data_IF_565874679040
#
_entry.id   IF_565874679040
#
_cell.length_a   1.000
_cell.length_b   1.000
_cell.length_c   1.000
_cell.angle_alpha   90.00
_cell.angle_beta   90.00
_cell.angle_gamma   90.00
#
_symmetry.space_group_name_H-M   'P 1'
#
loop_
_entity.id
_entity.type
_entity.pdbx_description
1 polymer ?
#
# COMPACT_ATOMS: atom_id res chain seq x y z
N UNK A 1 4.30 -18.22 -16.57
CA UNK A 1 3.47 -17.71 -15.80
C UNK A 1 4.04 -16.83 -14.28
N UNK A 2 3.81 -15.64 -14.31
CA UNK A 2 4.24 -14.44 -13.24
C UNK A 2 3.44 -15.05 -12.06
N UNK A 3 3.51 -15.52 -11.13
CA UNK A 3 2.77 -15.43 -10.20
C UNK A 3 2.30 -13.52 -9.56
N UNK A 4 0.85 -13.97 -9.56
CA UNK A 4 0.49 -12.58 -8.40
C UNK A 4 1.02 -12.50 -6.99
N UNK A 5 1.24 -11.74 -6.58
CA UNK A 5 1.55 -11.44 -5.58
C UNK A 5 0.65 -10.42 -4.70
N UNK A 6 0.23 -10.98 -3.36
CA UNK A 6 -0.37 -9.72 -2.96
C UNK A 6 -0.10 -9.35 -1.09
N UNK A 7 0.24 -7.97 -1.56
CA UNK A 7 0.52 -7.12 -0.78
C UNK A 7 0.02 -6.77 0.81
N UNK A 8 -1.35 -6.55 0.63
CA UNK A 8 -2.34 -5.97 1.86
C UNK A 8 -3.72 -6.37 1.06
N UNK A 9 -4.82 -6.67 1.89
CA UNK A 9 -6.10 -6.79 1.55
C UNK A 9 -6.87 -5.50 1.43
N UNK A 10 -7.78 -5.12 1.11
CA UNK A 10 -8.86 -4.27 1.57
C UNK A 10 -8.95 -3.79 2.76
N UNK A 11 -9.64 -4.61 3.51
CA UNK A 11 -8.95 -4.84 5.13
C UNK A 11 -8.47 -6.11 5.28
N UNK A 12 -7.18 -5.38 6.33
CA UNK A 12 -6.13 -6.15 6.88
C UNK A 12 -4.68 -6.12 6.42
N UNK A 13 -4.06 -6.32 6.76
CA UNK A 13 -2.61 -6.05 6.22
C UNK A 13 -1.63 -7.54 6.01
N UNK A 14 -0.82 -8.15 5.14
CA UNK A 14 -0.16 -9.03 4.98
C UNK A 14 0.93 -8.47 5.29
N UNK A 15 1.60 -9.05 6.60
CA UNK A 15 3.11 -8.89 7.04
C UNK A 15 3.98 -9.70 6.59
N UNK A 16 4.54 -9.35 5.43
CA UNK A 16 5.54 -10.49 4.77
C UNK A 16 7.17 -9.15 4.95
N UNK A 17 7.60 -9.72 5.79
CA UNK A 17 8.97 -9.29 6.01
C UNK A 17 10.33 -9.24 5.19
N UNK A 18 10.16 -9.15 4.11
CA UNK A 18 10.76 -8.88 2.79
C UNK A 18 10.75 -7.25 2.41
N UNK A 19 12.07 -7.01 2.06
CA UNK A 19 11.90 -5.40 2.09
C UNK A 19 11.05 -4.94 0.68
N UNK A 20 10.85 -5.79 -0.80
CA UNK A 20 9.72 -5.42 -1.51
C UNK A 20 8.50 -5.32 -0.49
N UNK A 21 8.03 -6.16 0.17
CA UNK A 21 6.70 -5.80 0.95
C UNK A 21 6.68 -4.87 1.52
N UNK A 22 8.22 -4.40 2.52
CA UNK A 22 8.13 -3.19 3.65
C UNK A 22 7.96 -2.08 2.36
N UNK A 23 8.81 -2.12 1.22
CA UNK A 23 8.37 -1.05 -0.03
C UNK A 23 7.16 -0.29 -0.43
N UNK A 24 6.42 -1.64 -0.45
CA UNK A 24 4.49 -1.37 -1.19
C UNK A 24 3.99 -1.01 0.61
N UNK A 25 4.32 -1.67 1.87
CA UNK A 25 3.67 -0.81 2.78
C UNK A 25 3.84 0.18 3.10
N UNK A 26 5.35 0.95 3.03
CA UNK A 26 5.95 2.58 2.88
C UNK A 26 5.36 3.48 1.77
N UNK A 27 4.80 2.70 0.93
CA UNK A 27 4.27 3.53 -0.49
C UNK A 27 2.70 3.99 0.02
N UNK A 28 1.65 2.49 0.38
CA UNK A 28 0.93 3.18 1.27
C UNK A 28 0.39 4.04 2.27
N UNK A 29 1.56 3.83 3.81
CA UNK A 29 2.04 5.01 4.49
C UNK A 29 1.91 6.70 3.73
N UNK A 30 2.68 6.17 3.00
CA UNK A 30 3.25 7.69 2.61
C UNK A 30 2.18 8.26 2.09
N UNK A 31 1.12 7.64 1.47
CA UNK A 31 -0.09 8.42 0.55
C UNK A 31 -1.11 8.74 1.46
N UNK A 32 -1.18 8.06 2.11
CA UNK A 32 -1.72 8.21 3.46
C UNK A 32 -1.02 10.11 4.49
N UNK A 33 0.00 9.83 4.82
CA UNK A 33 0.63 10.85 5.48
C UNK A 33 0.75 12.16 4.32
N UNK A 34 1.40 12.09 3.18
CA UNK A 34 1.44 12.99 2.00
C UNK A 34 -0.43 13.75 1.98
N UNK A 35 -0.87 12.98 1.99
CA UNK A 35 -2.61 13.51 0.95
C UNK A 35 -3.12 13.88 2.70
N UNK A 36 -2.84 13.90 3.96
CA UNK A 36 -3.04 14.33 5.70
C UNK A 36 -4.37 13.69 5.85
N UNK A 37 -4.09 11.92 5.43
CA UNK A 37 -4.75 11.32 5.69
C UNK A 37 -6.72 11.19 4.85
N UNK A 38 -6.08 11.86 3.94
CA UNK A 38 -7.59 11.96 2.87
C UNK A 38 -7.65 11.05 1.89
N UNK A 39 -6.75 10.22 2.01
CA UNK A 39 -6.51 9.04 0.93
C UNK A 39 -5.30 8.05 1.35
N UNK A 40 -5.95 6.72 1.15
CA UNK A 40 -4.63 5.69 1.24
C UNK A 40 -5.18 4.40 0.29
N UNK A 41 -4.17 3.94 -0.29
CA UNK A 41 -3.83 2.76 -0.98
C UNK A 41 -3.94 1.55 -0.07
N UNK A 42 -4.78 0.63 -0.84
CA UNK A 42 -5.53 -0.41 -0.06
C UNK A 42 -5.19 -1.67 -0.91
N UNK A 43 -5.53 -2.75 -0.44
CA UNK A 43 -5.41 -3.87 -1.99
C UNK A 43 -4.23 -4.14 -3.13
N UNK A 44 -3.51 -4.06 -2.10
CA UNK A 44 -2.27 -3.88 -3.29
C UNK A 44 -1.45 -5.22 -3.83
N UNK A 45 -1.68 -4.96 -5.06
CA UNK A 45 -1.44 -6.67 -6.09
C UNK A 45 -0.40 -6.02 -6.99
N UNK A 46 0.36 -7.37 -7.18
CA UNK A 46 1.11 -6.84 -8.40
C UNK A 46 1.99 -8.32 -9.13
N UNK A 47 2.41 -8.01 -10.16
CA UNK A 47 3.42 -8.85 -10.91
C UNK A 47 4.80 -8.48 -10.99
N UNK A 48 5.38 -9.33 -11.05
CA UNK A 48 7.26 -9.29 -11.49
C UNK A 48 7.19 -9.14 -12.73
N UNK A 49 7.23 -8.62 -13.54
CA UNK A 49 8.23 -8.78 -15.09
C UNK A 49 9.84 -8.42 -15.29
N UNK A 50 10.23 -8.95 -16.16
CA UNK A 50 11.83 -9.19 -16.08
C UNK A 50 11.62 -7.94 -17.63
N UNK A 51 12.34 -6.91 -17.34
CA UNK A 51 12.35 -5.85 -18.17
C UNK A 51 12.88 -6.55 -19.53
N UNK A 52 11.81 -6.13 -21.14
CA UNK A 52 12.78 -6.68 -22.14
C UNK A 52 14.03 -5.91 -22.88
N UNK A 53 13.76 -4.49 -22.10
CA UNK A 53 14.98 -3.57 -22.55
C UNK A 53 16.35 -4.04 -21.42
N UNK A 54 17.09 -4.67 -21.86
CA UNK A 54 18.48 -5.03 -20.69
C UNK A 54 18.81 -6.15 -19.92
N UNK A 55 17.52 -6.81 -19.49
CA UNK A 55 17.57 -8.05 -18.91
C UNK A 55 18.04 -8.22 -17.38
N UNK A 56 18.32 -7.22 -16.87
CA UNK A 56 18.70 -6.44 -15.07
C UNK A 56 17.68 -5.65 -14.93
N UNK A 57 17.10 -4.91 -15.24
CA UNK A 57 15.66 -4.63 -14.67
C UNK A 57 14.68 -5.30 -14.26
N UNK A 58 14.17 -5.40 -13.01
CA UNK A 58 12.99 -6.37 -12.64
C UNK A 58 12.30 -5.08 -12.00
N UNK A 59 10.92 -4.89 -12.68
CA UNK A 59 10.00 -4.13 -13.07
C UNK A 59 9.01 -5.10 -12.01
N UNK A 60 8.48 -4.19 -10.62
CA UNK A 60 6.85 -4.67 -10.31
C UNK A 60 6.03 -3.83 -10.70
N UNK A 61 5.09 -4.56 -11.51
CA UNK A 61 3.50 -3.43 -11.68
C UNK A 61 2.62 -3.86 -11.15
N UNK A 62 2.33 -2.78 -9.99
CA UNK A 62 0.90 -3.03 -9.73
C UNK A 62 0.01 -2.93 -10.38
N UNK A 63 -1.73 -3.78 -9.97
CA UNK A 63 -2.75 -3.40 -10.59
C UNK A 63 -4.38 -3.67 -9.76
N UNK A 64 -4.95 -2.95 -10.17
CA UNK A 64 -6.65 -3.45 -9.37
C UNK A 64 -6.33 -2.69 -8.19
N UNK A 65 -5.64 -1.57 -7.49
CA UNK A 65 -5.56 -1.09 -6.53
C UNK A 65 -7.17 -0.92 -5.83
N UNK A 66 -7.11 -1.40 -4.04
CA UNK A 66 -8.68 -0.25 -4.01
C UNK A 66 -7.85 0.68 -2.93
N UNK A 67 -8.73 1.44 -2.77
CA UNK A 67 -8.64 2.91 -1.66
C UNK A 67 -9.43 3.12 -1.00
N UNK A 68 -8.91 4.01 0.27
CA UNK A 68 -10.04 4.59 1.28
C UNK A 68 -10.09 6.09 1.05
N UNK A 69 -10.48 6.40 1.25
CA UNK A 69 -11.19 8.08 1.21
C UNK A 69 -11.47 8.50 3.14
N UNK A 70 -10.71 8.45 3.82
CA UNK A 70 -11.83 8.65 5.14
C UNK A 70 -11.85 10.23 5.39
N UNK A 71 -11.24 11.02 5.23
CA UNK A 71 -11.69 12.63 4.87
C UNK A 71 -11.94 13.07 3.60
N UNK A 72 -12.36 12.41 2.56
CA UNK A 72 -12.82 12.95 1.55
C UNK A 72 -14.26 13.33 1.56
N UNK A 73 -14.44 14.80 1.33
CA UNK A 73 -15.88 15.73 0.81
C UNK A 73 -16.51 15.30 -0.39
N UNK A 74 -15.78 13.89 -0.92
CA UNK A 74 -16.91 13.98 -2.78
C UNK A 74 -17.37 12.52 -2.31
N UNK A 75 -17.03 11.99 -0.97
CA UNK A 75 -17.90 10.49 -0.92
C UNK A 75 -16.65 9.40 -1.44
N UNK A 76 -17.00 7.92 -1.25
CA UNK A 76 -16.31 6.93 -1.21
C UNK A 76 -15.50 7.15 -2.54
N UNK A 77 -15.00 6.88 -2.60
CA UNK A 77 -13.84 6.16 -3.97
C UNK A 77 -14.34 4.88 -5.07
N UNK A 78 -15.22 4.12 -4.08
CA UNK A 78 -15.62 3.20 -4.91
C UNK A 78 -16.37 1.88 -3.66
N UNK A 79 -16.91 0.75 -4.58
CA UNK A 79 -17.53 -0.30 -3.53
C UNK A 79 -17.00 -0.62 -1.86
N UNK A 80 -15.76 -0.63 -2.53
CA UNK A 80 -14.96 -0.95 -1.41
C UNK A 80 -14.00 -0.33 -0.40
N UNK A 81 -14.48 0.70 -0.37
CA UNK A 81 -13.73 2.13 0.43
C UNK A 81 -14.78 2.00 1.74
N UNK A 82 -13.85 1.89 2.66
CA UNK A 82 -13.80 1.62 4.14
C UNK A 82 -14.22 3.12 4.72
N UNK A 83 -13.68 3.95 4.26
CA UNK A 83 -13.05 5.38 5.06
C UNK A 83 -12.31 5.15 5.86
N UNK A 84 -12.52 5.33 7.51
CA UNK A 84 -12.26 5.37 8.29
C UNK A 84 -12.36 3.73 8.85
N UNK A 85 -12.73 2.93 8.49
CA UNK A 85 -12.84 1.83 8.96
C UNK A 85 -11.21 0.91 8.39
N UNK A 86 -11.16 1.37 7.21
CA UNK A 86 -10.12 1.07 6.36
C UNK A 86 -8.50 1.62 6.95
N UNK A 87 -8.75 2.88 7.18
CA UNK A 87 -7.64 3.53 7.91
C UNK A 87 -7.51 2.75 9.23
N UNK A 88 -8.50 3.00 10.26
CA UNK A 88 -7.90 2.28 11.42
C UNK A 88 -7.56 0.77 11.10
N UNK A 89 -8.06 -0.15 10.40
CA UNK A 89 -7.40 -1.49 10.16
C UNK A 89 -6.16 -1.37 10.17
N UNK A 90 -5.34 -0.30 9.28
CA UNK A 90 -4.27 -0.28 8.50
C UNK A 90 -3.44 0.66 9.58
N UNK A 91 -3.83 0.85 10.17
CA UNK A 91 -2.71 1.52 11.57
C UNK A 91 -2.56 0.92 12.83
N UNK A 92 -4.08 -0.31 12.99
CA UNK A 92 -3.38 -0.77 13.91
C UNK A 92 -2.86 -1.99 13.55
N UNK A 93 -2.69 -2.28 12.23
CA UNK A 93 -2.01 -3.56 11.95
C UNK A 93 -0.27 -3.33 10.89
N UNK A 94 -0.29 -1.47 10.62
CA UNK A 94 0.68 -1.79 10.00
C UNK A 94 2.08 -1.35 10.85
N UNK A 95 3.17 -1.92 10.95
CA UNK A 95 4.47 -2.32 11.76
C UNK A 95 5.44 -1.15 10.29
N UNK A 96 5.84 -0.03 11.02
CA UNK A 96 6.59 0.73 10.59
C UNK A 96 7.90 -0.28 10.03
N UNK A 97 8.77 0.51 9.07
CA UNK A 97 9.38 -0.84 8.50
C UNK A 97 11.10 0.34 8.50
N UNK A 98 12.36 -0.43 8.41
CA UNK A 98 13.04 0.38 7.88
C UNK A 98 13.27 1.43 6.96
N UNK A 99 12.27 1.48 5.93
CA UNK A 99 11.92 2.07 4.50
C UNK A 99 11.23 3.42 5.27
N UNK A 100 9.84 3.11 5.88
CA UNK A 100 8.91 4.14 6.47
C UNK A 100 10.28 5.06 6.96
N UNK A 101 10.57 4.75 7.78
CA UNK A 101 11.57 5.71 9.00
C UNK A 101 12.53 6.31 8.34
N UNK A 102 13.45 5.85 6.74
CA UNK A 102 14.16 6.18 6.01
C UNK A 102 13.84 7.45 5.32
N UNK A 103 12.52 6.98 4.95
CA UNK A 103 11.47 8.27 4.24
C UNK A 103 10.51 9.45 5.11
N UNK A 104 10.99 9.25 6.58
CA UNK A 104 10.67 9.87 7.96
C UNK A 104 9.55 10.03 7.81
N UNK A 105 8.44 8.64 7.46
CA UNK A 105 7.31 9.01 8.10
C UNK A 105 6.86 8.91 9.40
N UNK A 106 5.73 9.59 9.42
CA UNK A 106 5.24 9.41 11.00
C UNK A 106 5.11 7.84 11.54
N UNK A 107 5.54 7.67 13.14
CA UNK A 107 5.19 6.47 13.25
C UNK A 107 3.72 6.11 13.67
N UNK A 108 3.08 5.23 13.35
CA UNK A 108 1.43 4.61 13.27
C UNK A 108 1.73 3.93 14.57
N UNK A 109 0.74 3.90 16.21
CA UNK A 109 0.75 3.55 17.43
C UNK A 109 -0.82 3.58 17.44
#
# INVERSE_FOLDING_TARGET
SSAVLKFSGTLGICNHTDKRSATIMAFSHFWLESSACEYMFADLQGSINHGILHNTETVLTLFDPMTHTPLSFHGKSGLRDHEFEGLHDFVDSHECSAICHSMKLCDMS
#
